data_IF_860634954649
#
_entry.id   IF_860634954649
#
_cell.length_a   1.000
_cell.length_b   1.000
_cell.length_c   1.000
_cell.angle_alpha   90.00
_cell.angle_beta   90.00
_cell.angle_gamma   90.00
#
_symmetry.space_group_name_H-M   'P 1'
#
loop_
_entity.id
_entity.type
_entity.pdbx_description
1 polymer ?
#
# COMPACT_ATOMS: atom_id res chain seq x y z
N UNK A 1 4.21 39.40 -20.35
CA UNK A 1 3.83 38.25 -19.56
C UNK A 1 2.92 38.11 -20.66
N UNK A 2 2.83 36.72 -21.71
CA UNK A 2 2.25 36.69 -22.20
C UNK A 2 0.54 35.66 -21.29
N UNK A 3 -0.69 35.66 -22.25
CA UNK A 3 -1.76 35.42 -21.46
C UNK A 3 -1.64 33.53 -21.57
N UNK A 4 -1.15 33.01 -22.22
CA UNK A 4 -0.44 31.71 -22.20
C UNK A 4 0.07 31.47 -20.76
N UNK A 5 1.47 32.02 -20.21
CA UNK A 5 1.99 31.94 -19.36
C UNK A 5 1.21 32.16 -17.90
N UNK A 6 0.20 33.43 -17.96
CA UNK A 6 -0.90 33.70 -16.79
C UNK A 6 -1.63 32.38 -16.54
N UNK A 7 -2.22 31.57 -17.87
CA UNK A 7 -2.97 30.19 -17.81
C UNK A 7 -2.13 29.56 -17.18
N UNK A 8 -0.93 29.27 -17.34
CA UNK A 8 -0.25 27.79 -16.52
C UNK A 8 0.08 28.23 -15.31
N UNK A 9 0.37 29.34 -15.18
CA UNK A 9 0.72 29.82 -13.69
C UNK A 9 -0.47 29.04 -12.85
N UNK A 10 -1.68 30.53 -13.08
CA UNK A 10 -3.27 29.54 -12.63
C UNK A 10 -3.18 28.37 -12.47
N UNK A 11 -3.06 27.66 -13.57
CA UNK A 11 -3.60 25.86 -13.65
C UNK A 11 -2.76 25.95 -12.26
N UNK A 12 -1.10 25.97 -12.22
CA UNK A 12 -0.46 25.21 -11.23
C UNK A 12 -0.35 25.83 -10.43
N UNK A 13 -1.00 27.36 -9.54
CA UNK A 13 -1.41 27.96 -8.71
C UNK A 13 -3.14 26.80 -7.65
N UNK A 14 -3.35 26.51 -8.88
CA UNK A 14 -4.91 26.15 -8.58
C UNK A 14 -4.35 24.45 -7.92
N UNK A 15 -2.88 23.46 -9.12
CA UNK A 15 -2.89 22.20 -8.67
C UNK A 15 -2.41 22.64 -7.18
N UNK A 16 -1.59 23.36 -6.89
CA UNK A 16 -1.09 23.60 -5.65
C UNK A 16 -1.67 23.51 -4.56
N UNK A 17 -2.63 24.00 -4.44
CA UNK A 17 -3.79 24.44 -3.43
C UNK A 17 -4.76 23.55 -3.31
N UNK A 18 -4.87 22.47 -4.46
CA UNK A 18 -5.35 21.40 -4.31
C UNK A 18 -4.76 20.18 -3.75
N UNK A 19 -3.05 20.48 -3.65
CA UNK A 19 -2.27 19.18 -3.59
C UNK A 19 -2.43 19.40 -1.93
N UNK A 20 -2.31 20.74 -1.63
CA UNK A 20 -1.98 21.14 0.07
C UNK A 20 -2.94 21.07 0.81
N UNK A 21 -4.51 21.08 0.08
CA UNK A 21 -5.95 20.43 0.95
C UNK A 21 -5.74 18.69 1.22
N UNK A 22 -5.13 18.58 0.43
CA UNK A 22 -5.53 16.93 0.11
C UNK A 22 -4.41 16.35 1.15
N UNK A 23 -2.93 16.96 1.11
CA UNK A 23 -1.90 16.94 1.92
C UNK A 23 -2.25 16.52 3.49
N UNK A 24 -2.95 18.12 3.83
CA UNK A 24 -3.41 18.17 5.04
C UNK A 24 -4.36 17.20 5.88
N UNK A 25 -5.46 16.63 5.00
CA UNK A 25 -6.89 15.24 5.52
C UNK A 25 -6.02 14.66 5.74
N UNK A 26 -4.83 14.00 4.36
CA UNK A 26 -4.38 12.51 4.32
C UNK A 26 -3.48 12.49 5.61
N UNK A 27 -2.53 13.89 6.35
CA UNK A 27 -2.27 13.85 7.17
C UNK A 27 -2.31 13.56 8.43
N UNK A 28 -3.46 14.49 8.52
CA UNK A 28 -4.65 14.24 9.49
C UNK A 28 -5.49 12.98 10.16
N UNK A 29 -5.29 11.74 8.91
CA UNK A 29 -6.33 11.13 8.83
C UNK A 29 -4.90 9.81 9.46
N UNK A 30 -3.74 10.25 8.88
CA UNK A 30 -2.84 9.24 9.21
C UNK A 30 -1.93 9.36 10.79
N UNK A 31 -2.46 10.52 11.15
CA UNK A 31 -1.58 11.07 12.67
C UNK A 31 -2.33 10.23 13.24
N UNK A 32 -1.51 9.73 14.18
CA UNK A 32 -1.80 8.85 15.13
C UNK A 32 -2.37 7.53 14.86
N UNK A 33 -1.98 6.93 13.75
CA UNK A 33 -2.25 5.55 13.16
C UNK A 33 -1.41 5.45 12.19
N UNK A 34 -0.14 5.99 12.38
CA UNK A 34 1.24 5.92 11.75
C UNK A 34 1.94 4.16 12.44
N UNK A 35 1.95 2.80 11.28
CA UNK A 35 2.42 1.83 12.15
C UNK A 35 1.33 0.98 12.52
N UNK A 36 0.48 1.07 12.43
CA UNK A 36 -1.02 0.72 12.65
C UNK A 36 -1.39 0.10 11.38
N UNK A 37 -1.28 -0.81 10.79
CA UNK A 37 -1.94 -1.25 9.27
C UNK A 37 -3.42 -1.75 9.64
N UNK A 38 -3.77 -2.09 10.88
CA UNK A 38 -5.59 -2.26 11.31
C UNK A 38 -6.03 -0.99 11.35
N UNK A 39 -5.71 -0.32 12.03
CA UNK A 39 -6.30 1.15 12.35
C UNK A 39 -6.16 2.23 10.94
N UNK A 40 -5.13 2.05 10.09
CA UNK A 40 -4.81 2.78 8.67
C UNK A 40 -6.36 1.71 7.93
N UNK A 41 -6.19 0.48 7.81
CA UNK A 41 -7.60 -0.06 6.57
C UNK A 41 -8.64 0.32 7.23
N UNK A 42 -9.12 0.34 8.59
CA UNK A 42 -10.17 0.42 9.33
C UNK A 42 -10.81 1.75 9.52
N UNK A 43 -10.15 3.13 8.67
CA UNK A 43 -10.32 4.12 9.00
C UNK A 43 -10.24 5.04 7.18
N UNK A 44 -9.97 3.76 6.47
CA UNK A 44 -9.72 4.34 5.34
C UNK A 44 -10.57 5.28 4.48
N UNK A 45 -12.19 4.71 4.76
CA UNK A 45 -13.38 5.59 4.40
C UNK A 45 -13.04 7.34 4.39
N UNK A 46 -12.47 7.66 5.46
CA UNK A 46 -12.33 9.25 5.97
C UNK A 46 -11.33 9.94 4.77
N UNK A 47 -10.58 9.44 4.34
CA UNK A 47 -9.69 10.11 2.97
C UNK A 47 -10.39 9.59 1.41
N UNK A 48 -10.89 8.42 1.47
CA UNK A 48 -11.39 7.75 0.21
C UNK A 48 -13.00 8.84 -0.52
N UNK A 49 -12.87 8.91 -1.71
CA UNK A 49 -14.09 9.02 -2.48
C UNK A 49 -15.13 7.84 -2.85
N UNK A 50 -16.19 8.30 -2.65
CA UNK A 50 -17.53 7.13 -2.55
C UNK A 50 -17.15 6.20 -4.09
N UNK A 51 -16.73 6.52 -5.36
CA UNK A 51 -16.58 6.33 -6.30
C UNK A 51 -15.47 5.09 -6.81
N UNK A 52 -14.24 5.01 -5.92
CA UNK A 52 -13.56 4.33 -5.54
C UNK A 52 -13.70 2.76 -5.47
N UNK A 53 -14.93 2.56 -4.66
CA UNK A 53 -15.24 1.34 -4.58
C UNK A 53 -14.82 0.89 -3.20
N UNK A 54 -14.34 1.51 -2.24
CA UNK A 54 -13.96 1.07 -1.23
C UNK A 54 -15.46 0.72 -0.13
N UNK A 55 -15.18 -0.45 0.70
CA UNK A 55 -16.15 -1.01 1.74
C UNK A 55 -15.56 -0.44 2.90
N UNK A 56 -16.43 0.33 4.02
CA UNK A 56 -15.93 0.13 5.19
C UNK A 56 -15.35 -0.85 5.71
N UNK A 57 -14.47 -1.51 6.71
CA UNK A 57 -13.67 -2.50 7.53
C UNK A 57 -13.65 -2.26 8.81
N UNK A 58 -14.43 -2.73 9.55
CA UNK A 58 -13.99 -2.88 11.15
C UNK A 58 -12.71 -3.18 11.89
N UNK A 59 -13.03 -3.19 12.76
CA UNK A 59 -11.36 -3.76 14.01
C UNK A 59 -11.89 -5.16 13.77
N UNK A 60 -13.22 -5.19 14.52
CA UNK A 60 -13.34 -6.74 14.21
C UNK A 60 -12.93 -7.79 13.28
N UNK A 61 -13.13 -7.59 12.04
CA UNK A 61 -12.62 -8.09 10.75
C UNK A 61 -11.06 -8.08 10.71
N UNK A 62 -10.65 -7.42 10.89
CA UNK A 62 -8.89 -7.52 11.18
C UNK A 62 -8.02 -7.89 12.23
N UNK A 63 -8.56 -9.03 13.30
CA UNK A 63 -8.00 -9.35 13.75
C UNK A 63 -6.60 -10.24 13.79
N UNK A 64 -6.53 -11.53 12.46
CA UNK A 64 -5.93 -12.06 12.38
C UNK A 64 -4.80 -11.50 11.06
N UNK A 65 -3.53 -12.02 10.92
CA UNK A 65 -2.66 -11.13 9.94
C UNK A 65 -3.34 -11.80 8.65
N UNK A 66 -4.08 -12.89 8.74
CA UNK A 66 -4.60 -13.30 7.24
C UNK A 66 -5.58 -12.75 6.78
N UNK A 67 -6.89 -11.71 7.48
CA UNK A 67 -7.87 -10.70 7.39
C UNK A 67 -6.91 -9.40 6.92
N UNK A 68 -5.70 -8.91 7.44
CA UNK A 68 -5.43 -7.94 7.10
C UNK A 68 -4.49 -7.52 6.22
N UNK A 69 -4.26 -8.89 5.24
CA UNK A 69 -3.55 -9.17 4.42
C UNK A 69 -4.33 -8.64 3.10
N UNK A 70 -5.47 -9.58 3.50
CA UNK A 70 -6.82 -10.10 2.63
C UNK A 70 -7.61 -8.41 1.90
N UNK A 71 -7.73 -7.57 3.26
CA UNK A 71 -7.96 -6.29 3.17
C UNK A 71 -7.28 -5.13 2.81
N UNK A 72 -5.92 -5.33 2.95
CA UNK A 72 -5.11 -4.78 2.15
C UNK A 72 -4.71 -4.99 0.84
N UNK A 73 -4.73 -6.06 0.19
CA UNK A 73 -5.15 -6.53 -0.99
C UNK A 73 -6.36 -5.91 -1.69
N UNK A 74 -7.19 -5.54 -0.92
CA UNK A 74 -8.91 -4.72 -1.65
C UNK A 74 -7.99 -3.34 -1.80
N UNK A 75 -7.79 -2.74 -0.59
CA UNK A 75 -7.23 -1.06 -0.59
C UNK A 75 -6.25 -0.86 -2.07
N UNK A 76 -5.19 -1.49 -1.51
CA UNK A 76 -4.24 -1.30 -2.79
C UNK A 76 -5.01 -1.44 -4.21
N UNK A 77 -6.16 -2.24 -4.48
CA UNK A 77 -6.39 -1.82 -5.92
C UNK A 77 -8.01 -1.11 -5.94
N UNK A 78 -8.03 -0.46 -4.71
CA UNK A 78 -9.13 0.73 -4.98
C UNK A 78 -8.07 1.66 -4.92
N UNK A 79 -7.11 2.19 -4.48
CA UNK A 79 -6.28 3.33 -4.79
C UNK A 79 -5.20 2.57 -5.90
N UNK A 80 -5.36 2.24 -6.82
CA UNK A 80 -4.04 1.51 -7.58
C UNK A 80 -4.14 2.77 -9.13
N UNK A 81 -3.14 3.72 -8.99
CA UNK A 81 -3.06 4.41 -10.09
C UNK A 81 -3.62 4.09 -11.30
N UNK A 82 -3.62 3.14 -12.20
CA UNK A 82 -4.38 2.59 -13.32
C UNK A 82 -5.51 2.23 -13.12
N UNK A 83 -6.24 1.94 -11.67
CA UNK A 83 -7.38 1.90 -11.57
C UNK A 83 -8.26 3.43 -11.53
N UNK A 84 -7.55 3.65 -10.90
CA UNK A 84 -8.04 5.20 -10.85
C UNK A 84 -8.16 5.88 -12.04
N UNK A 85 -6.85 5.90 -12.99
CA UNK A 85 -6.81 6.38 -13.97
C UNK A 85 -8.09 5.85 -14.53
N UNK A 86 -7.84 4.52 -14.66
CA UNK A 86 -8.99 3.67 -15.43
C UNK A 86 -10.51 4.45 -15.53
N UNK A 87 -11.04 4.77 -14.06
CA UNK A 87 -12.53 4.94 -13.98
C UNK A 87 -12.51 6.60 -14.04
N UNK A 88 -11.79 7.56 -14.83
CA UNK A 88 -11.76 9.04 -14.95
C UNK A 88 -11.12 9.61 -14.05
N UNK A 89 -10.46 9.30 -12.75
CA UNK A 89 -10.23 10.24 -12.09
C UNK A 89 -9.96 11.63 -12.02
N UNK A 90 -10.51 12.22 -11.25
CA UNK A 90 -9.70 13.71 -11.18
C UNK A 90 -8.37 13.74 -10.37
N UNK A 91 -7.95 15.05 -10.53
CA UNK A 91 -6.72 15.20 -10.18
C UNK A 91 -6.80 14.97 -8.80
N UNK A 92 -7.15 15.71 -7.69
CA UNK A 92 -7.37 15.29 -6.28
C UNK A 92 -7.45 13.70 -5.66
N UNK A 93 -8.68 13.30 -6.77
CA UNK A 93 -8.78 11.57 -6.30
C UNK A 93 -7.01 10.73 -7.05
N UNK A 94 -6.71 11.31 -7.82
CA UNK A 94 -5.18 10.84 -7.81
C UNK A 94 -4.12 11.03 -6.95
N UNK A 95 -4.45 12.33 -6.63
CA UNK A 95 -3.48 12.68 -5.40
C UNK A 95 -3.67 11.63 -4.27
N UNK A 96 -4.74 11.78 -3.63
CA UNK A 96 -5.07 10.76 -2.44
C UNK A 96 -4.51 9.62 -2.63
N UNK A 97 -5.14 8.77 -3.96
CA UNK A 97 -5.17 7.34 -3.86
C UNK A 97 -2.84 6.78 -3.66
N UNK A 98 -2.39 8.13 -5.02
CA UNK A 98 -1.47 8.13 -4.98
C UNK A 98 -0.12 8.20 -3.01
N UNK A 99 -1.23 9.26 -2.50
CA UNK A 99 -0.63 9.11 -1.35
C UNK A 99 -1.01 8.30 -0.10
N UNK A 100 -2.20 7.55 -0.55
CA UNK A 100 -2.77 6.60 0.59
C UNK A 100 -2.35 4.98 0.37
N UNK A 101 -1.79 5.20 -1.28
CA UNK A 101 -1.07 3.91 -1.72
C UNK A 101 0.26 3.48 -0.72
N UNK A 102 1.15 4.82 -1.28
CA UNK A 102 2.28 5.42 -0.71
C UNK A 102 2.78 4.77 0.79
N UNK A 103 1.65 5.13 1.50
CA UNK A 103 1.36 5.06 3.42
C UNK A 103 1.25 3.52 3.43
N UNK A 104 0.57 3.14 2.79
CA UNK A 104 0.21 1.69 2.96
C UNK A 104 0.66 0.40 2.68
N UNK A 105 1.97 0.62 1.59
CA UNK A 105 2.75 0.10 1.16
C UNK A 105 3.93 0.25 1.95
N UNK A 106 4.35 1.52 2.55
CA UNK A 106 4.94 1.79 3.93
C UNK A 106 4.98 0.71 4.75
N UNK A 107 3.61 0.84 5.39
CA UNK A 107 3.68 0.13 6.27
C UNK A 107 3.78 -0.96 6.30
N UNK A 108 2.68 -1.91 5.49
CA UNK A 108 2.94 -3.37 4.50
C UNK A 108 4.17 -3.68 4.53
N UNK A 109 5.29 -3.26 3.87
CA UNK A 109 6.60 -3.62 3.77
C UNK A 109 7.41 -3.85 5.28
N UNK A 110 7.03 -2.54 6.04
CA UNK A 110 7.86 -2.87 7.55
C UNK A 110 7.09 -3.82 8.26
N UNK A 111 5.86 -4.28 8.05
CA UNK A 111 5.45 -5.51 8.78
C UNK A 111 5.68 -6.76 8.28
N UNK A 112 5.66 -6.99 6.81
CA UNK A 112 6.78 -7.93 6.47
C UNK A 112 8.21 -8.13 6.66
N UNK A 113 8.75 -7.11 6.43
CA UNK A 113 10.19 -6.80 7.38
C UNK A 113 11.06 -7.20 8.15
N UNK A 114 9.88 -7.18 9.40
CA UNK A 114 9.59 -7.36 10.29
C UNK A 114 9.85 -8.94 10.67
N UNK A 115 9.17 -9.48 9.86
CA UNK A 115 9.11 -10.89 9.79
C UNK A 115 10.10 -11.71 9.02
N UNK A 116 10.79 -11.13 7.72
CA UNK A 116 12.27 -11.27 7.48
C UNK A 116 13.42 -11.45 7.88
N UNK A 117 12.76 -10.04 9.34
CA UNK A 117 14.32 -10.13 9.65
C UNK A 117 14.23 -11.11 11.06
N UNK A 118 13.36 -11.83 11.50
CA UNK A 118 13.27 -13.43 11.87
C UNK A 118 13.51 -14.57 11.08
N UNK A 119 13.08 -14.25 10.31
CA UNK A 119 13.72 -15.23 9.00
C UNK A 119 14.81 -15.35 8.43
N UNK A 120 15.43 -13.96 8.30
CA UNK A 120 16.73 -13.66 7.63
C UNK A 120 17.83 -14.68 8.98
N UNK A 121 17.50 -13.66 10.13
CA UNK A 121 18.75 -14.53 11.22
C UNK A 121 18.31 -16.52 11.90
N UNK A 122 17.46 -16.48 11.05
CA UNK A 122 17.23 -18.00 10.95
C UNK A 122 17.79 -18.62 9.84
N UNK A 123 17.20 -18.25 9.17
CA UNK A 123 18.14 -18.74 7.68
C UNK A 123 19.67 -18.72 7.62
N UNK A 124 20.50 -17.62 8.04
CA UNK A 124 21.72 -17.29 8.46
C UNK A 124 22.51 -18.28 9.54
N UNK A 125 21.78 -18.96 10.28
CA UNK A 125 22.57 -19.62 11.67
C UNK A 125 21.81 -21.32 11.55
N UNK A 126 22.06 -22.03 10.48
CA UNK A 126 22.03 -23.42 10.67
C UNK A 126 23.02 -24.01 9.18
N UNK A 127 24.03 -23.72 9.73
CA UNK A 127 25.12 -24.44 8.63
C UNK A 127 26.30 -25.55 9.63
N UNK A 128 25.60 -26.61 10.46
CA UNK A 128 26.29 -26.92 10.85
C UNK A 128 25.83 -28.77 11.31
N UNK A 129 26.36 -30.01 10.50
CA UNK A 129 26.29 -31.04 10.09
C UNK A 129 26.04 -32.00 9.50
N UNK A 130 26.55 -32.52 8.70
CA UNK A 130 26.01 -34.49 8.42
C UNK A 130 25.20 -34.53 7.51
N UNK A 131 26.44 -34.11 5.70
CA UNK A 131 26.39 -35.48 4.91
C UNK A 131 25.70 -36.85 5.99
N UNK A 132 24.89 -37.13 5.48
CA UNK A 132 24.80 -39.04 5.41
C UNK A 132 24.47 -39.14 4.01
N UNK A 133 24.86 -40.46 3.20
CA UNK A 133 24.38 -40.89 2.15
C UNK A 133 23.01 -41.41 2.20
N UNK A 134 22.17 -41.45 0.52
CA UNK A 134 21.48 -42.56 0.43
C UNK A 134 20.12 -42.29 -0.57
N UNK A 135 20.85 -42.51 -1.83
CA UNK A 135 19.55 -42.97 -2.23
C UNK A 135 17.71 -42.56 -2.41
N UNK A 136 17.51 -41.35 -3.00
CA UNK A 136 16.16 -41.54 -3.82
C UNK A 136 16.23 -40.18 -4.77
N UNK A 137 16.55 -39.84 -5.89
CA UNK A 137 15.17 -40.84 -6.69
C UNK A 137 16.07 -41.39 -8.22
N UNK A 138 16.16 -42.36 -8.63
CA UNK A 138 16.26 -43.17 -10.12
C UNK A 138 15.41 -42.35 -10.89
N UNK A 139 15.61 -41.90 -12.03
CA UNK A 139 15.04 -42.24 -13.51
C UNK A 139 13.81 -41.50 -13.80
N UNK A 140 14.21 -40.54 -14.35
CA UNK A 140 13.22 -40.06 -15.49
C UNK A 140 14.14 -39.07 -15.92
N UNK A 141 14.13 -38.69 -17.70
CA UNK A 141 14.87 -38.49 -18.34
C UNK A 141 16.71 -38.24 -18.34
N UNK A 142 17.57 -38.61 -19.53
CA UNK A 142 17.12 -38.87 -20.64
C UNK A 142 17.99 -40.08 -21.18
N UNK A 143 17.99 -40.25 -22.71
CA UNK A 143 19.18 -40.49 -23.43
C UNK A 143 20.37 -40.95 -22.79
#
# INVERSE_FOLDING_TARGET
MNQRDLQSQNEQEERHRIAEAMDFEIKRWAAGKEGNMRALLSSMEQVLWPECGWEPVSLTDLITSGSVKKVYRKATLCVHPDKVQQKGATLEQKYIAEKVFDILKEWFLLETEGARTAVAVLWVRNDDTVQTHGNFYQGMRQF
#
